data_IF_346836872456
#
_entry.id   IF_346836872456
#
_cell.length_a   1.000
_cell.length_b   1.000
_cell.length_c   1.000
_cell.angle_alpha   90.00
_cell.angle_beta   90.00
_cell.angle_gamma   90.00
#
_symmetry.space_group_name_H-M   'P 1'
#
loop_
_entity.id
_entity.type
_entity.pdbx_description
1 polymer ?
#
# COMPACT_ATOMS: atom_id res chain seq x y z
N UNK A 1 18.03 -6.20 -22.78
CA UNK A 1 17.82 -5.23 -21.89
C UNK A 1 17.71 -5.44 -20.45
N UNK A 2 18.69 -5.63 -19.40
CA UNK A 2 18.33 -5.67 -17.59
C UNK A 2 18.27 -4.76 -17.71
N UNK A 3 16.69 -4.85 -16.97
CA UNK A 3 16.17 -3.90 -16.23
C UNK A 3 17.42 -4.08 -14.56
N UNK A 4 17.87 -3.29 -14.40
CA UNK A 4 18.59 -2.90 -12.99
C UNK A 4 17.25 -3.37 -11.63
N UNK A 5 18.24 -4.03 -10.75
CA UNK A 5 17.47 -4.70 -9.77
C UNK A 5 16.32 -3.34 -9.12
N UNK A 6 17.13 -2.07 -9.06
CA UNK A 6 16.50 -1.03 -8.50
C UNK A 6 14.95 -0.60 -8.91
N UNK A 7 15.25 -0.22 -10.68
CA UNK A 7 14.07 -0.20 -11.24
C UNK A 7 12.58 -1.68 -11.25
N UNK A 8 13.14 -2.76 -10.31
CA UNK A 8 12.53 -3.65 -10.28
C UNK A 8 11.87 -3.23 -9.28
N UNK A 9 12.46 -3.03 -8.10
CA UNK A 9 11.70 -2.74 -6.71
C UNK A 9 10.83 -1.33 -6.84
N UNK A 10 11.45 -0.42 -7.25
CA UNK A 10 10.13 0.57 -7.75
C UNK A 10 8.57 -0.11 -8.28
N UNK A 11 9.29 -0.47 -9.42
CA UNK A 11 7.95 -0.74 -10.06
C UNK A 11 6.92 -1.67 -9.05
N UNK A 12 7.84 -2.57 -8.13
CA UNK A 12 6.75 -3.43 -6.86
C UNK A 12 5.94 -2.86 -6.51
N UNK A 13 6.80 -2.11 -5.77
CA UNK A 13 6.23 -0.50 -5.00
C UNK A 13 5.39 0.27 -5.55
N UNK A 14 5.14 0.24 -6.60
CA UNK A 14 3.93 1.69 -7.28
C UNK A 14 2.70 0.04 -7.12
N UNK A 15 3.07 -0.79 -7.49
CA UNK A 15 1.93 -1.97 -7.97
C UNK A 15 1.35 -2.26 -6.57
N UNK A 16 2.00 -2.62 -5.50
CA UNK A 16 1.63 -2.48 -4.14
C UNK A 16 0.75 -1.63 -3.93
N UNK A 17 1.35 0.02 -3.70
CA UNK A 17 0.60 1.14 -3.70
C UNK A 17 -1.00 1.53 -4.19
N UNK A 18 -0.92 0.69 -5.79
CA UNK A 18 -2.19 1.03 -6.68
C UNK A 18 -3.22 -0.25 -5.50
N UNK A 19 -2.54 -1.34 -5.52
CA UNK A 19 -3.64 -2.37 -4.93
C UNK A 19 -4.12 -1.73 -3.29
N UNK A 20 -3.07 -1.26 -2.42
CA UNK A 20 -3.69 -0.80 -1.45
C UNK A 20 -4.90 0.17 -1.71
N UNK A 21 -4.51 0.88 -2.42
CA UNK A 21 -5.71 2.77 -2.79
C UNK A 21 -6.79 1.33 -3.15
N UNK A 22 -6.57 0.45 -3.84
CA UNK A 22 -8.12 -0.06 -4.20
C UNK A 22 -8.64 -0.62 -2.97
N UNK A 23 -7.80 -1.77 -2.55
CA UNK A 23 -8.56 -2.37 -1.17
C UNK A 23 -8.98 -0.94 -0.55
N UNK A 24 -8.49 0.13 -0.08
CA UNK A 24 -9.09 1.41 0.37
C UNK A 24 -10.35 1.26 0.17
N UNK A 25 -10.42 1.77 -1.27
CA UNK A 25 -11.38 2.63 -2.46
C UNK A 25 -12.38 1.15 -2.12
N UNK A 26 -12.40 0.03 -2.27
CA UNK A 26 -13.50 -0.86 -2.46
C UNK A 26 -13.77 -1.10 -0.87
N UNK A 27 -13.01 -1.09 -0.04
CA UNK A 27 -13.06 -1.16 1.94
C UNK A 27 -14.62 0.02 1.66
N UNK A 28 -13.73 1.54 1.40
CA UNK A 28 -14.81 2.78 1.35
C UNK A 28 -16.18 2.49 0.84
N UNK A 29 -16.38 1.85 -0.63
CA UNK A 29 -17.53 1.72 -0.92
C UNK A 29 -18.31 1.15 -0.57
N UNK A 30 -17.74 -0.20 -0.40
CA UNK A 30 -18.56 -1.48 0.64
C UNK A 30 -19.46 -0.73 2.19
N UNK A 31 -18.82 -0.09 2.67
CA UNK A 31 -19.44 0.65 4.23
C UNK A 31 -20.60 2.03 3.46
N UNK A 32 -19.99 2.33 2.19
CA UNK A 32 -21.48 3.29 1.70
C UNK A 32 -22.34 2.60 1.56
N UNK A 33 -22.07 1.13 0.83
CA UNK A 33 -23.43 0.46 0.11
C UNK A 33 -24.15 0.18 1.54
N UNK A 34 -23.17 -0.47 2.64
CA UNK A 34 -23.87 -0.81 3.82
C UNK A 34 -24.57 -0.72 4.51
N UNK A 35 -24.18 1.27 4.36
CA UNK A 35 -24.75 1.79 5.94
C UNK A 35 -25.50 2.16 6.61
N UNK A 36 -26.83 1.71 5.72
CA UNK A 36 -27.84 1.78 6.20
C UNK A 36 -28.06 -0.21 7.47
N UNK A 37 -27.06 -1.02 6.88
CA UNK A 37 -27.60 -2.19 7.61
C UNK A 37 -25.76 -3.14 8.13
N UNK A 38 -25.31 -1.90 8.59
CA UNK A 38 -24.19 -1.72 9.34
C UNK A 38 -24.65 -1.97 11.07
N UNK A 39 -24.28 -2.60 11.36
CA UNK A 39 -24.08 -2.68 13.13
C UNK A 39 -23.13 -1.52 13.00
N UNK A 40 -22.51 -1.23 14.16
CA UNK A 40 -21.33 -0.46 15.10
C UNK A 40 -20.36 -1.10 15.01
N UNK A 41 -20.75 -2.74 15.25
CA UNK A 41 -19.26 -3.79 15.32
C UNK A 41 -18.93 -3.39 13.91
N UNK A 42 -19.47 -3.80 13.05
CA UNK A 42 -18.83 -4.19 11.11
C UNK A 42 -18.15 -2.60 11.02
N UNK A 43 -18.85 -1.60 11.42
CA UNK A 43 -18.46 -0.03 11.06
C UNK A 43 -17.17 0.19 11.54
N UNK A 44 -16.85 -0.57 12.97
CA UNK A 44 -15.03 -0.06 13.87
C UNK A 44 -14.24 -1.88 12.61
N UNK A 45 -14.82 -2.60 12.50
CA UNK A 45 -13.94 -3.78 11.53
C UNK A 45 -13.66 -2.58 10.18
N UNK A 46 -14.14 -2.13 9.14
CA UNK A 46 -14.30 -1.20 8.56
C UNK A 46 -12.87 -0.11 8.62
N UNK A 47 -13.30 0.52 9.71
CA UNK A 47 -12.09 1.25 9.97
C UNK A 47 -10.65 0.58 11.13
N UNK A 48 -10.71 -0.59 11.35
CA UNK A 48 -9.51 -1.44 11.55
C UNK A 48 -8.84 -2.12 10.05
N UNK A 49 -9.68 -2.58 9.15
CA UNK A 49 -9.08 -2.61 7.56
C UNK A 49 -8.36 -1.38 7.16
N UNK A 50 -8.96 -0.12 6.75
CA UNK A 50 -9.01 1.34 6.48
C UNK A 50 -7.52 1.67 7.06
N UNK A 51 -7.35 1.22 8.89
CA UNK A 51 -5.99 1.57 9.21
C UNK A 51 -5.12 1.02 9.22
N UNK A 52 -5.07 -0.68 9.08
CA UNK A 52 -4.07 -1.22 8.29
C UNK A 52 -3.65 -0.89 7.45
N UNK A 53 -4.69 -0.82 6.46
CA UNK A 53 -4.61 -0.77 4.82
C UNK A 53 -3.46 0.80 4.86
N UNK A 54 -3.68 1.97 5.52
CA UNK A 54 -2.70 3.36 5.81
C UNK A 54 -1.00 2.54 6.39
N UNK A 55 -1.12 1.60 7.54
CA UNK A 55 -0.05 1.57 8.22
C UNK A 55 0.61 0.81 7.26
N UNK A 56 0.34 -0.45 6.19
CA UNK A 56 0.75 -1.14 5.60
C UNK A 56 1.76 -0.16 4.32
N UNK A 57 1.10 0.94 3.90
CA UNK A 57 1.27 1.69 3.10
C UNK A 57 3.21 2.88 3.53
N UNK A 58 2.31 3.43 4.74
CA UNK A 58 3.57 3.98 5.53
C UNK A 58 4.82 2.93 5.20
N UNK A 59 4.68 2.07 5.94
CA UNK A 59 6.28 0.76 5.72
C UNK A 59 6.58 0.35 4.03
N UNK A 60 5.68 0.41 3.27
CA UNK A 60 6.36 0.20 1.91
C UNK A 60 6.95 1.52 1.49
N UNK A 61 6.08 2.81 1.56
CA UNK A 61 6.83 3.99 1.33
C UNK A 61 8.31 4.17 2.31
N UNK A 62 8.41 3.85 3.46
CA UNK A 62 9.75 3.92 4.07
C UNK A 62 10.59 2.59 3.45
N UNK A 63 10.17 1.69 3.25
CA UNK A 63 10.91 0.42 2.33
C UNK A 63 11.95 1.07 1.27
N UNK A 64 11.06 1.59 0.64
CA UNK A 64 10.75 2.05 -0.91
C UNK A 64 12.23 3.17 -0.87
N UNK A 65 12.18 4.18 0.20
CA UNK A 65 13.07 4.83 0.12
C UNK A 65 14.42 4.25 0.52
N UNK A 66 14.60 3.25 1.41
CA UNK A 66 15.66 2.30 1.92
C UNK A 66 16.05 1.83 0.67
N UNK A 67 15.58 1.45 -0.10
CA UNK A 67 15.82 0.47 -1.61
C UNK A 67 16.23 1.40 -2.25
N UNK A 68 15.84 2.49 -3.14
CA UNK A 68 16.40 3.59 -3.52
C UNK A 68 17.42 4.48 -2.73
N UNK A 69 18.25 4.44 -1.42
CA UNK A 69 19.02 4.90 -0.97
C UNK A 69 19.98 3.74 -1.18
N UNK A 70 19.65 2.43 -1.04
CA UNK A 70 20.65 0.96 -1.02
C UNK A 70 21.02 1.25 -2.64
N UNK A 71 20.62 1.41 -3.64
CA UNK A 71 20.50 1.54 -5.24
C UNK A 71 21.78 2.46 -4.92
N UNK A 72 21.76 3.29 -4.63
CA UNK A 72 22.34 4.95 -5.12
C UNK A 72 23.74 4.63 -4.46
N UNK A 73 23.80 4.12 -3.25
CA UNK A 73 24.98 3.99 -2.74
C UNK A 73 25.62 2.76 -2.93
N UNK A 74 25.49 1.92 -4.09
CA UNK A 74 26.27 0.86 -4.55
C UNK A 74 26.70 1.48 -5.73
N UNK A 75 28.62 0.90 -5.26
CA UNK A 75 29.56 1.54 -6.63
C UNK A 75 28.90 0.88 -7.67
N UNK A 76 29.07 1.40 -8.69
CA UNK A 76 28.69 0.42 -10.24
C UNK A 76 30.04 0.24 -10.23
N UNK A 77 30.42 -0.91 -10.27
CA UNK A 77 31.40 -1.94 -10.87
C UNK A 77 31.11 -2.41 -11.92
#
# INVERSE_FOLDING_TARGET
MQKTTAQTAADLAHQIRNRLTYIMLSSHTLRVELQDVLSGETESEFDKIDTVAAEIRAILDELLKLAEAQVSAAPCN
#
